data_IF_744955880736
#
_entry.id   IF_744955880736
#
_cell.length_a   1.000
_cell.length_b   1.000
_cell.length_c   1.000
_cell.angle_alpha   90.00
_cell.angle_beta   90.00
_cell.angle_gamma   90.00
#
_symmetry.space_group_name_H-M   'P 1'
#
loop_
_entity.id
_entity.type
_entity.pdbx_description
1 polymer ?
#
# COMPACT_ATOMS: atom_id res chain seq x y z
N UNK A 1 -27.40 -22.58 32.26
CA UNK A 1 -27.85 -22.24 30.74
C UNK A 1 -27.40 -21.82 29.83
N UNK A 2 -26.05 -21.81 29.48
CA UNK A 2 -25.06 -21.15 28.59
C UNK A 2 -25.55 -20.48 27.31
N UNK A 3 -24.95 -19.16 26.77
CA UNK A 3 -24.89 -18.56 25.49
C UNK A 3 -25.61 -16.86 25.46
N UNK A 4 -24.93 -16.19 26.02
CA UNK A 4 -24.86 -15.19 25.38
C UNK A 4 -23.63 -14.27 26.04
N UNK A 5 -22.31 -13.96 25.55
CA UNK A 5 -22.12 -13.09 24.44
C UNK A 5 -20.89 -12.87 24.29
N UNK A 6 -20.11 -14.53 24.25
CA UNK A 6 -18.47 -14.09 23.59
C UNK A 6 -18.43 -13.62 22.18
N UNK A 7 -19.90 -13.33 21.11
CA UNK A 7 -19.76 -12.98 19.95
C UNK A 7 -19.14 -11.51 19.92
N UNK A 8 -19.65 -10.57 21.27
CA UNK A 8 -19.82 -9.05 21.12
C UNK A 8 -18.41 -8.18 21.27
N UNK A 9 -17.56 -9.28 22.00
CA UNK A 9 -16.20 -8.75 21.90
C UNK A 9 -15.47 -8.95 20.61
N UNK A 10 -15.71 -9.88 20.02
CA UNK A 10 -14.69 -9.99 18.80
C UNK A 10 -15.09 -8.94 17.39
N UNK A 11 -16.53 -7.98 17.79
CA UNK A 11 -16.56 -6.96 16.52
C UNK A 11 -15.60 -5.57 17.34
N UNK A 12 -14.35 -5.33 18.02
CA UNK A 12 -13.59 -4.79 17.78
C UNK A 12 -13.24 -4.47 16.86
N UNK A 13 -14.03 -3.23 15.68
CA UNK A 13 -13.27 -2.87 14.98
C UNK A 13 -11.33 -3.38 13.96
N UNK A 14 -12.29 -4.29 13.06
CA UNK A 14 -10.75 -4.95 11.98
C UNK A 14 -10.68 -3.45 11.48
N UNK A 15 -9.37 -2.76 12.48
CA UNK A 15 -8.99 -1.11 11.58
C UNK A 15 -8.51 -1.33 9.93
N UNK A 16 -9.36 -0.67 9.18
CA UNK A 16 -9.01 -0.74 7.82
C UNK A 16 -7.38 -0.40 7.83
N UNK A 17 -6.79 -1.17 7.10
CA UNK A 17 -5.77 -1.04 7.08
C UNK A 17 -5.17 -0.12 6.23
N UNK A 18 -4.45 0.33 6.58
CA UNK A 18 -3.90 2.01 5.20
C UNK A 18 -2.49 1.83 5.08
N UNK A 19 -2.63 2.28 3.68
CA UNK A 19 -1.44 2.35 3.13
C UNK A 19 -0.65 3.93 3.00
N UNK A 20 0.21 4.63 3.51
CA UNK A 20 0.32 5.52 3.82
C UNK A 20 1.74 6.31 3.18
N UNK A 21 1.15 7.23 2.54
CA UNK A 21 2.51 8.12 1.58
C UNK A 21 3.14 9.34 2.71
N UNK A 22 4.26 9.78 1.96
CA UNK A 22 4.52 11.16 2.02
C UNK A 22 4.10 11.94 1.38
N UNK A 23 3.56 13.28 2.35
CA UNK A 23 3.21 14.48 1.42
C UNK A 23 2.86 14.51 0.69
N UNK A 24 4.24 14.97 -0.05
CA UNK A 24 4.81 15.21 -1.32
C UNK A 24 4.65 14.11 -2.51
N UNK A 25 4.12 13.09 -2.37
CA UNK A 25 3.57 11.91 -3.22
C UNK A 25 1.91 11.80 -3.27
N UNK A 26 1.56 12.51 -2.04
CA UNK A 26 -0.05 12.83 -2.03
C UNK A 26 -1.17 12.74 -3.54
N UNK A 27 -0.50 13.96 -4.27
CA UNK A 27 -1.02 14.81 -5.48
C UNK A 27 -0.43 13.85 -6.49
N UNK A 28 0.61 12.75 -6.87
CA UNK A 28 0.84 11.70 -8.31
C UNK A 28 -0.03 10.34 -7.51
N UNK A 29 -0.36 10.28 -6.60
CA UNK A 29 -1.04 8.93 -6.19
C UNK A 29 -2.47 9.57 -6.46
N UNK A 30 -2.95 10.57 -5.84
CA UNK A 30 -4.30 11.31 -6.35
C UNK A 30 -4.77 11.13 -8.15
N UNK A 31 -3.27 11.94 -8.58
CA UNK A 31 -3.68 11.60 -9.85
C UNK A 31 -3.53 10.64 -10.99
N UNK A 32 -3.21 9.50 -10.10
CA UNK A 32 -3.39 8.02 -10.42
C UNK A 32 -2.11 7.50 -11.29
N UNK A 33 -1.07 8.45 -11.44
CA UNK A 33 0.87 8.44 -11.77
C UNK A 33 1.31 7.52 -11.06
N UNK A 34 1.31 7.82 -9.94
CA UNK A 34 1.71 6.80 -8.75
C UNK A 34 0.77 5.64 -8.59
N UNK A 35 1.34 4.31 -8.85
CA UNK A 35 0.50 2.83 -8.87
C UNK A 35 1.36 1.77 -8.45
N UNK A 36 2.44 1.84 -7.50
CA UNK A 36 3.35 1.49 -6.69
C UNK A 36 3.77 2.08 -6.04
N UNK A 37 4.16 1.11 -4.89
CA UNK A 37 5.29 1.52 -3.27
C UNK A 37 6.18 0.65 -2.96
N UNK A 38 7.35 1.08 -2.99
CA UNK A 38 8.31 0.15 -2.49
C UNK A 38 8.48 0.24 -0.87
N UNK A 39 8.37 -0.95 0.37
CA UNK A 39 8.18 -0.47 1.02
C UNK A 39 9.35 -1.38 2.28
N UNK A 40 10.28 -1.52 2.83
CA UNK A 40 10.62 -1.91 3.59
C UNK A 40 9.60 -3.02 4.91
N UNK A 41 9.57 -4.19 4.83
CA UNK A 41 8.62 -4.80 5.68
C UNK A 41 9.61 -6.06 6.33
N UNK A 42 9.41 -6.76 7.37
CA UNK A 42 10.02 -7.90 7.88
C UNK A 42 9.20 -9.26 7.12
N UNK A 43 8.11 -8.96 6.99
CA UNK A 43 6.97 -10.00 6.31
C UNK A 43 5.92 -8.49 5.82
N UNK A 44 4.94 -9.23 4.50
CA UNK A 44 4.37 -8.61 3.89
C UNK A 44 3.31 -8.31 4.95
N UNK A 45 2.48 -7.10 4.83
CA UNK A 45 1.56 -6.35 5.59
C UNK A 45 0.15 -6.14 4.89
N UNK A 46 0.22 -6.48 3.73
CA UNK A 46 -0.43 -6.06 2.60
C UNK A 46 -1.07 -7.50 1.86
N UNK A 47 -1.92 -7.65 1.11
CA UNK A 47 -2.31 -8.96 0.34
C UNK A 47 -2.96 -8.66 -1.05
N UNK A 48 -2.64 -9.10 -2.05
CA UNK A 48 -3.77 -9.10 -3.59
C UNK A 48 -5.11 -9.06 -2.99
N UNK A 49 -6.01 -8.26 -3.59
CA UNK A 49 -7.59 -8.26 -3.59
C UNK A 49 -7.70 -7.42 -2.05
N UNK A 50 -6.70 -7.11 -1.35
CA UNK A 50 -7.39 -6.39 -0.20
C UNK A 50 -7.88 -4.82 -0.55
N UNK A 51 -8.56 -4.29 0.17
CA UNK A 51 -8.87 -2.75 -0.11
C UNK A 51 -8.20 -1.96 1.14
N UNK A 52 -7.35 -1.19 0.80
CA UNK A 52 -6.82 -0.26 1.95
C UNK A 52 -7.22 1.70 1.71
N UNK A 53 -7.24 2.08 2.20
CA UNK A 53 -7.46 3.27 2.94
C UNK A 53 -5.64 4.13 2.58
N UNK A 54 -6.06 5.17 1.95
CA UNK A 54 -4.90 5.96 1.09
C UNK A 54 -5.39 7.73 2.18
N UNK A 55 -4.77 7.83 2.93
CA UNK A 55 -5.48 8.76 3.63
C UNK A 55 -5.03 10.05 2.80
N UNK A 56 -6.51 11.45 3.21
CA UNK A 56 -6.17 12.10 1.99
C UNK A 56 -6.14 12.01 0.77
N UNK A 57 -6.79 10.51 -0.19
CA UNK A 57 -6.95 10.60 -1.46
C UNK A 57 -7.90 9.78 -1.76
N UNK A 58 -8.62 8.17 -0.95
CA UNK A 58 -9.57 7.80 -1.20
C UNK A 58 -8.85 6.11 -1.09
N UNK A 59 -10.00 4.99 -1.35
CA UNK A 59 -9.37 3.54 -0.79
C UNK A 59 -8.56 3.29 -1.78
N UNK A 60 -7.84 2.14 -2.05
CA UNK A 60 -7.58 1.20 -3.09
C UNK A 60 -7.47 0.24 -3.18
N UNK A 61 -7.37 -0.52 -4.01
CA UNK A 61 -7.16 -1.97 -4.27
C UNK A 61 -5.80 -2.49 -4.62
N UNK A 62 -5.21 -3.11 -3.58
CA UNK A 62 -3.72 -3.72 -3.88
C UNK A 62 -4.03 -4.81 -4.85
N UNK A 63 -3.25 -4.89 -5.95
CA UNK A 63 -2.82 -5.82 -7.11
C UNK A 63 -1.92 -6.89 -6.48
N UNK A 64 -0.98 -6.34 -6.39
CA UNK A 64 0.32 -7.74 -6.07
C UNK A 64 0.99 -7.22 -4.72
N UNK A 65 1.70 -8.14 -4.25
CA UNK A 65 2.37 -7.62 -2.95
C UNK A 65 3.83 -8.90 -2.88
N UNK A 66 4.82 -8.14 -4.09
CA UNK A 66 5.93 -9.36 -4.01
C UNK A 66 7.56 -9.23 -3.73
N UNK A 67 8.14 -10.00 -3.13
CA UNK A 67 9.59 -9.19 -2.52
C UNK A 67 10.02 -8.70 -3.51
N UNK A 68 11.16 -7.88 -3.71
CA UNK A 68 12.03 -7.17 -4.50
C UNK A 68 13.40 -6.74 -3.77
N UNK A 69 14.91 -6.98 -4.96
CA UNK A 69 15.58 -6.57 -4.31
C UNK A 69 15.45 -4.87 -4.79
N UNK A 70 16.51 -4.03 -4.86
CA UNK A 70 16.73 -2.55 -4.92
C UNK A 70 17.56 -2.84 -6.66
N UNK A 71 18.49 -3.53 -6.45
CA UNK A 71 19.02 -4.28 -7.57
C UNK A 71 18.45 -4.48 -9.12
N UNK A 72 16.99 -4.98 -8.45
CA UNK A 72 16.09 -5.56 -9.77
C UNK A 72 15.36 -4.53 -10.13
N UNK A 73 15.25 -3.46 -9.51
CA UNK A 73 14.16 -2.26 -10.18
C UNK A 73 14.53 -1.78 -11.69
N UNK A 74 13.52 -1.10 -12.38
CA UNK A 74 14.01 -0.67 -13.37
C UNK A 74 13.38 1.04 -13.89
N UNK A 75 13.33 1.19 -14.89
CA UNK A 75 12.80 2.24 -15.49
C UNK A 75 11.11 2.56 -15.33
N UNK A 76 10.60 1.06 -15.61
CA UNK A 76 9.46 1.41 -15.36
C UNK A 76 8.73 1.16 -13.89
N UNK A 77 9.39 0.74 -13.29
CA UNK A 77 9.47 0.64 -11.50
C UNK A 77 9.44 2.55 -10.89
N UNK A 78 10.19 3.09 -11.43
CA UNK A 78 10.68 4.52 -11.33
C UNK A 78 9.55 4.98 -11.96
N UNK A 79 8.54 5.06 -12.78
CA UNK A 79 7.41 6.00 -13.75
C UNK A 79 6.23 5.37 -12.61
N UNK A 80 6.11 4.08 -12.19
CA UNK A 80 5.16 3.47 -11.58
C UNK A 80 4.96 4.13 -9.76
N UNK A 81 6.52 4.60 -9.21
CA UNK A 81 6.65 5.61 -8.03
C UNK A 81 6.28 6.69 -8.23
N UNK A 82 6.13 7.06 -9.41
CA UNK A 82 6.36 8.54 -9.42
C UNK A 82 7.21 9.58 -9.51
N UNK A 83 8.13 9.02 -10.02
CA UNK A 83 9.63 9.20 -10.44
C UNK A 83 10.09 9.47 -12.11
N UNK A 84 11.31 10.36 -12.59
CA UNK A 84 11.32 10.53 -13.84
C UNK A 84 12.47 9.68 -14.40
N UNK A 85 13.33 8.98 -13.28
CA UNK A 85 14.54 7.95 -13.75
C UNK A 85 14.40 6.80 -12.45
N UNK A 86 15.03 5.56 -12.47
CA UNK A 86 15.53 4.95 -11.97
C UNK A 86 16.46 5.32 -10.58
N UNK A 87 17.45 6.20 -11.34
CA UNK A 87 18.48 6.62 -10.44
C UNK A 87 17.70 7.27 -9.09
N UNK A 88 16.56 8.51 -9.51
CA UNK A 88 16.09 9.06 -8.85
C UNK A 88 15.27 8.36 -7.43
N UNK A 89 14.87 7.33 -8.22
CA UNK A 89 13.75 5.88 -7.23
C UNK A 89 14.78 5.58 -6.29
N UNK A 90 16.21 5.11 -6.36
CA UNK A 90 16.82 4.18 -5.77
C UNK A 90 17.73 5.01 -4.53
N UNK A 91 17.64 6.30 -5.49
CA UNK A 91 18.46 7.46 -4.59
C UNK A 91 17.61 7.92 -3.16
N UNK A 92 16.10 8.33 -3.21
CA UNK A 92 14.89 7.92 -2.54
C UNK A 92 14.76 6.81 -1.91
N UNK A 93 14.97 5.77 -2.08
CA UNK A 93 14.66 4.60 -1.00
C UNK A 93 15.65 4.54 -0.12
N UNK A 94 17.28 4.43 -0.66
CA UNK A 94 18.19 4.16 0.14
C UNK A 94 18.48 5.40 1.01
N UNK A 95 17.70 6.69 1.26
CA UNK A 95 17.74 7.94 1.95
C UNK A 95 16.35 7.90 3.27
N UNK A 96 15.52 6.77 2.31
CA UNK A 96 14.68 6.41 3.04
C UNK A 96 14.95 5.07 4.52
N UNK A 97 15.79 4.29 3.91
CA UNK A 97 15.64 3.05 3.97
C UNK A 97 17.36 2.25 4.33
N UNK A 98 17.66 3.23 3.73
CA UNK A 98 19.21 2.20 3.33
C UNK A 98 19.37 1.11 2.91
N UNK A 99 20.24 0.24 2.45
CA UNK A 99 20.45 -0.30 1.44
C UNK A 99 19.75 -2.00 2.20
N UNK A 100 18.94 -1.86 3.17
CA UNK A 100 19.13 -3.21 3.98
C UNK A 100 17.63 -2.92 3.90
N UNK A 101 17.15 -4.48 3.10
CA UNK A 101 15.80 -5.29 2.95
C UNK A 101 15.49 -6.27 4.21
N UNK A 102 14.64 -6.70 3.88
CA UNK A 102 13.45 -7.21 2.82
C UNK A 102 12.95 -5.75 2.55
N UNK A 103 12.30 -5.83 1.27
CA UNK A 103 11.59 -4.73 0.58
C UNK A 103 10.53 -5.39 -0.50
N UNK A 104 9.42 -5.23 -0.14
CA UNK A 104 8.28 -5.41 -1.06
C UNK A 104 7.88 -4.50 -1.59
N UNK A 105 7.59 -4.89 -3.36
CA UNK A 105 6.63 -4.09 -4.22
C UNK A 105 5.03 -4.41 -3.91
N UNK A 106 4.47 -3.22 -3.53
CA UNK A 106 3.00 -2.90 -3.82
C UNK A 106 2.69 -2.53 -5.02
N UNK A 107 1.97 -3.07 -5.81
CA UNK A 107 0.77 -2.50 -6.85
C UNK A 107 -0.98 -2.07 -6.50
N UNK A 108 -0.65 -1.46 -6.33
CA UNK A 108 -2.07 -0.60 -6.60
C UNK A 108 -3.18 0.32 -7.12
N UNK A 109 -4.28 0.21 -7.40
CA UNK A 109 -5.05 0.80 -8.08
C UNK A 109 -5.91 2.22 -7.27
N UNK A 110 -6.10 3.06 -7.21
CA UNK A 110 -7.07 3.55 -6.92
C UNK A 110 -8.68 3.05 -7.15
N UNK A 111 -9.67 3.14 -6.10
CA UNK A 111 -10.75 2.79 -6.74
C UNK A 111 -12.07 4.17 -6.66
N UNK A 112 -12.74 4.36 -8.03
CA UNK A 112 -13.91 5.32 -7.98
C UNK A 112 -14.30 5.33 -6.91
N UNK A 113 -14.66 6.68 -6.38
CA UNK A 113 -15.27 7.67 -5.18
C UNK A 113 -16.17 7.37 -4.91
N UNK A 114 -16.59 6.39 -3.79
CA UNK A 114 -18.22 5.86 -3.45
C UNK A 114 -18.08 4.09 -3.24
N UNK A 115 -17.03 3.41 -3.67
CA UNK A 115 -17.01 2.31 -3.49
C UNK A 115 -16.74 2.06 -1.91
N UNK A 116 -17.77 1.39 -0.98
CA UNK A 116 -17.28 1.43 0.42
C UNK A 116 -16.52 0.14 0.42
N UNK A 117 -15.91 -0.22 1.53
CA UNK A 117 -14.92 -0.97 1.90
C UNK A 117 -15.83 -2.42 1.67
N UNK A 118 -15.41 -3.61 1.08
CA UNK A 118 -16.99 -4.50 1.01
C UNK A 118 -16.48 -5.34 2.32
N UNK A 119 -15.54 -5.00 3.24
CA UNK A 119 -15.27 -5.70 4.59
C UNK A 119 -16.31 -5.10 5.07
N UNK A 120 -17.09 -3.88 5.45
CA UNK A 120 -17.95 -3.56 5.85
C UNK A 120 -19.52 -3.66 5.83
N UNK A 121 -19.92 -4.91 4.88
CA UNK A 121 -20.65 -5.56 4.12
C UNK A 121 -20.99 -6.99 4.79
N UNK A 122 -20.41 -7.45 5.80
CA UNK A 122 -20.41 -8.60 6.26
C UNK A 122 -20.20 -9.25 7.49
#
# INVERSE_FOLDING_TARGET
MLAATEADHNLRRSAVKRLTFKRAYLPLVAAGRKTQTIRRWKKPKLHAGEVVLIPNVGTAEVLSVEPVELADLNENDAECEGFTSLEALIKALRSIYGDVGPFWRVRFRLLPKGVPNRRALR
#
